data_IF_516608486306
#
_entry.id   IF_516608486306
#
_cell.length_a   1.000
_cell.length_b   1.000
_cell.length_c   1.000
_cell.angle_alpha   90.00
_cell.angle_beta   90.00
_cell.angle_gamma   90.00
#
_symmetry.space_group_name_H-M   'P 1'
#
loop_
_entity.id
_entity.type
_entity.pdbx_description
1 polymer ?
#
# COMPACT_ATOMS: atom_id res chain seq x y z
N UNK A 1 -8.27 5.95 -4.48
CA UNK A 1 -7.18 6.88 -3.93
C UNK A 1 -6.61 7.35 -4.83
N UNK A 2 -5.71 8.54 -5.47
CA UNK A 2 -4.83 9.02 -6.30
C UNK A 2 -4.09 8.29 -5.92
N UNK A 3 -2.93 8.40 -7.11
CA UNK A 3 -1.75 8.05 -6.94
C UNK A 3 -1.01 8.80 -5.90
N UNK A 4 -1.16 10.23 -6.43
CA UNK A 4 -0.75 11.63 -5.91
C UNK A 4 -0.71 11.22 -3.95
N UNK A 5 -1.75 11.34 -3.72
CA UNK A 5 -2.52 11.53 -2.13
C UNK A 5 -2.07 10.31 -1.65
N UNK A 6 -1.88 8.83 -2.57
CA UNK A 6 -1.38 7.70 -1.78
C UNK A 6 0.41 7.85 -1.57
N UNK A 7 1.32 8.68 -2.53
CA UNK A 7 2.67 9.08 -2.40
C UNK A 7 2.70 9.97 -0.79
N UNK A 8 1.48 10.96 -1.44
CA UNK A 8 1.79 11.96 0.02
C UNK A 8 1.61 10.80 1.51
N UNK A 9 0.42 10.56 1.46
CA UNK A 9 0.48 9.60 2.55
C UNK A 9 1.47 8.74 2.97
N UNK A 10 2.26 7.95 1.92
CA UNK A 10 3.47 7.52 2.14
C UNK A 10 4.79 8.49 2.62
N UNK A 11 4.67 9.32 2.12
CA UNK A 11 6.30 10.40 2.76
C UNK A 11 5.80 11.13 4.07
N UNK A 12 4.32 11.04 4.88
CA UNK A 12 3.96 11.80 5.79
C UNK A 12 4.32 10.71 6.92
N UNK A 13 4.24 9.14 6.86
CA UNK A 13 4.25 8.11 7.74
C UNK A 13 6.05 7.64 7.37
N UNK A 14 6.41 8.13 6.43
CA UNK A 14 7.99 7.84 6.16
C UNK A 14 8.97 8.78 7.30
N UNK A 15 7.94 10.30 7.20
CA UNK A 15 8.20 11.10 8.02
C UNK A 15 9.61 12.08 6.97
N UNK A 16 9.91 11.40 5.77
CA UNK A 16 10.35 12.63 5.09
C UNK A 16 10.64 12.16 3.53
N UNK A 17 11.55 12.89 2.74
CA UNK A 17 11.27 12.91 1.28
C UNK A 17 10.30 13.51 0.65
N UNK A 18 10.53 13.81 -1.13
CA UNK A 18 10.03 14.94 -1.62
C UNK A 18 9.38 13.53 -2.94
N UNK A 19 8.63 14.24 -3.91
CA UNK A 19 8.08 13.53 -4.81
C UNK A 19 7.85 14.76 -5.91
N UNK A 20 8.00 14.64 -7.02
CA UNK A 20 7.79 15.53 -8.52
C UNK A 20 7.17 14.60 -9.04
N UNK A 21 5.88 15.33 -10.06
CA UNK A 21 5.24 14.63 -10.94
C UNK A 21 5.67 15.00 -11.91
N UNK A 22 6.66 13.73 -13.15
CA UNK A 22 7.12 14.27 -14.32
C UNK A 22 6.13 14.30 -15.50
N UNK A 23 5.51 15.52 -15.88
CA UNK A 23 4.46 15.84 -16.59
C UNK A 23 5.06 15.63 -18.39
N UNK A 24 5.10 14.28 -18.44
CA UNK A 24 5.36 13.57 -19.82
C UNK A 24 4.44 13.66 -20.91
N UNK A 25 3.89 15.28 -21.27
CA UNK A 25 3.29 15.53 -21.91
C UNK A 25 1.78 14.43 -22.18
N UNK A 26 1.19 14.67 -23.35
CA UNK A 26 -0.18 13.92 -23.55
C UNK A 26 0.61 12.61 -24.23
N UNK A 27 0.32 11.62 -22.89
CA UNK A 27 0.62 9.96 -23.02
C UNK A 27 -0.57 8.90 -23.78
N UNK A 28 -0.01 9.08 -24.51
CA UNK A 28 -0.84 8.48 -25.78
C UNK A 28 -1.33 6.75 -25.58
N UNK A 29 -0.50 6.52 -24.53
CA UNK A 29 -1.54 5.57 -23.62
C UNK A 29 -3.07 5.56 -23.11
N UNK A 30 -3.69 5.19 -23.86
CA UNK A 30 -4.74 4.60 -23.02
C UNK A 30 -5.02 3.67 -21.67
N UNK A 31 -4.58 4.29 -20.94
CA UNK A 31 -4.87 3.73 -19.54
C UNK A 31 -6.39 2.72 -19.47
N UNK A 32 -6.58 1.58 -19.32
CA UNK A 32 -8.04 1.54 -18.83
C UNK A 32 -8.74 2.33 -17.54
N UNK A 33 -9.71 2.59 -17.49
CA UNK A 33 -10.20 3.22 -16.49
C UNK A 33 -10.10 2.53 -15.20
N UNK A 34 -10.31 3.36 -14.37
CA UNK A 34 -10.07 2.34 -12.90
C UNK A 34 -10.89 1.17 -12.65
N UNK A 35 -10.31 0.06 -12.38
CA UNK A 35 -10.82 -1.25 -12.56
C UNK A 35 -10.78 -2.00 -11.51
N UNK A 36 -12.17 -2.03 -11.09
CA UNK A 36 -12.43 -2.41 -9.61
C UNK A 36 -13.05 -4.07 -9.61
N UNK A 37 -13.35 -4.71 -8.86
CA UNK A 37 -14.00 -5.96 -8.88
C UNK A 37 -15.13 -5.32 -7.48
N UNK A 38 -16.56 -5.92 -7.65
CA UNK A 38 -17.25 -5.90 -6.88
C UNK A 38 -17.34 -7.02 -5.51
N UNK A 39 -16.94 -7.05 -4.49
CA UNK A 39 -16.55 -7.67 -3.01
C UNK A 39 -18.16 -8.37 -2.81
N UNK A 40 -18.84 -7.84 -3.33
CA UNK A 40 -20.73 -8.02 -2.41
C UNK A 40 -20.59 -9.48 -2.65
N UNK A 41 -20.76 -10.45 -3.54
CA UNK A 41 -20.65 -11.96 -3.44
C UNK A 41 -19.97 -12.31 -2.59
N UNK A 42 -18.70 -12.33 -1.93
CA UNK A 42 -17.81 -12.67 -1.22
C UNK A 42 -18.57 -12.08 0.34
N UNK A 43 -18.68 -10.85 0.42
CA UNK A 43 -19.50 -10.25 1.71
C UNK A 43 -20.77 -11.23 1.99
N UNK A 44 -21.47 -11.15 1.27
CA UNK A 44 -22.62 -11.83 1.44
C UNK A 44 -22.52 -13.41 1.95
N UNK A 45 -21.79 -14.47 1.02
CA UNK A 45 -21.88 -15.75 0.89
C UNK A 45 -21.03 -16.13 1.95
N UNK A 46 -20.33 -15.18 2.60
CA UNK A 46 -18.67 -15.48 3.25
C UNK A 46 -18.30 -14.79 4.54
N UNK A 47 -19.38 -13.94 4.41
CA UNK A 47 -18.92 -13.04 5.54
C UNK A 47 -17.42 -12.28 5.10
N UNK A 48 -17.31 -12.44 4.24
CA UNK A 48 -15.83 -12.02 4.02
C UNK A 48 -15.65 -10.48 3.94
N UNK A 49 -14.67 -10.00 4.75
CA UNK A 49 -14.25 -8.10 4.96
C UNK A 49 -12.93 -8.23 4.77
N UNK A 50 -12.60 -6.97 4.10
CA UNK A 50 -11.26 -6.17 3.76
C UNK A 50 -10.50 -6.69 5.61
N UNK A 51 -9.21 -6.48 6.15
CA UNK A 51 -9.16 -6.62 7.04
C UNK A 51 -7.94 -4.93 7.40
N UNK A 52 -7.51 -4.61 6.42
CA UNK A 52 -6.84 -3.63 6.37
C UNK A 52 -7.40 -2.42 6.36
N UNK A 53 -7.58 -1.30 6.79
CA UNK A 53 -7.51 -0.10 6.10
C UNK A 53 -6.40 0.45 5.42
N UNK A 54 -6.66 1.52 4.64
CA UNK A 54 -4.89 2.01 3.60
C UNK A 54 -5.11 2.47 4.55
N UNK A 55 -4.57 3.20 5.36
CA UNK A 55 -3.24 3.79 6.20
C UNK A 55 -2.69 2.83 7.23
N UNK A 56 -3.17 1.80 7.50
CA UNK A 56 -2.60 0.39 8.27
C UNK A 56 -1.98 -0.52 7.05
N UNK A 57 -3.01 -0.51 6.25
CA UNK A 57 -1.82 -1.06 5.03
C UNK A 57 -0.19 -0.36 4.39
N UNK A 58 -0.09 1.24 4.52
CA UNK A 58 0.70 1.85 4.54
C UNK A 58 1.68 1.91 5.52
N UNK A 59 1.15 1.79 6.98
CA UNK A 59 1.70 1.88 7.82
C UNK A 59 2.67 0.65 8.13
N UNK A 60 2.17 -0.37 7.85
CA UNK A 60 2.42 -1.97 7.93
C UNK A 60 3.56 -2.17 6.77
N UNK A 61 3.12 -1.15 5.78
CA UNK A 61 4.32 -1.63 4.45
C UNK A 61 5.93 -0.82 4.63
N UNK A 62 5.10 0.29 5.21
CA UNK A 62 6.67 1.49 5.58
C UNK A 62 7.49 0.62 6.59
N UNK A 63 6.79 0.05 7.42
CA UNK A 63 8.02 -0.33 8.57
C UNK A 63 8.10 -1.83 8.17
N UNK A 64 7.68 -2.64 7.77
CA UNK A 64 8.55 -3.48 6.89
C UNK A 64 10.17 -3.14 6.01
N UNK A 65 9.30 -2.23 5.07
CA UNK A 65 10.63 -1.67 4.00
C UNK A 65 11.85 -0.60 5.34
N UNK A 66 11.50 -0.22 6.49
CA UNK A 66 12.48 0.73 7.09
C UNK A 66 13.28 -0.72 7.85
N UNK A 67 12.69 -1.82 7.91
CA UNK A 67 13.60 -2.72 8.64
C UNK A 67 14.16 -3.43 7.77
N UNK A 68 14.12 -3.82 6.71
CA UNK A 68 14.50 -4.80 5.36
C UNK A 68 15.84 -4.90 5.77
N UNK A 69 16.60 -3.71 5.74
CA UNK A 69 18.32 -4.13 5.71
C UNK A 69 18.78 -3.43 6.25
N UNK A 70 18.04 -3.24 7.42
CA UNK A 70 18.55 -3.16 8.86
C UNK A 70 19.23 -4.55 9.48
N UNK A 71 17.61 -5.32 9.88
CA UNK A 71 17.60 -6.27 10.39
C UNK A 71 17.86 -7.80 9.77
N UNK A 72 18.51 -8.27 10.36
CA UNK A 72 18.56 -9.82 9.90
C UNK A 72 17.23 -10.41 9.91
N UNK A 73 17.48 -11.90 8.77
CA UNK A 73 16.54 -12.75 8.45
C UNK A 73 15.55 -13.32 9.80
N UNK A 74 15.76 -13.44 10.65
CA UNK A 74 15.26 -13.71 11.50
C UNK A 74 14.18 -12.67 12.18
N UNK A 75 14.74 -11.74 12.60
CA UNK A 75 13.87 -10.17 12.86
C UNK A 75 13.07 -10.14 12.07
N UNK A 76 13.35 -10.26 10.58
CA UNK A 76 12.88 -9.85 9.19
C UNK A 76 11.18 -10.96 9.32
N UNK A 77 11.76 -12.50 9.63
CA UNK A 77 10.69 -13.36 9.39
C UNK A 77 9.47 -12.86 10.84
N UNK A 78 10.48 -12.77 12.45
CA UNK A 78 9.21 -12.38 13.20
C UNK A 78 8.38 -10.95 12.39
N UNK A 79 9.27 -10.14 12.14
CA UNK A 79 8.26 -9.14 11.83
C UNK A 79 7.14 -9.42 10.93
N UNK A 80 7.20 -10.15 9.82
CA UNK A 80 6.22 -11.24 9.07
C UNK A 80 5.31 -11.67 9.40
N UNK A 81 6.17 -12.36 10.71
CA UNK A 81 4.92 -13.34 11.45
C UNK A 81 4.10 -12.38 12.64
N UNK A 82 4.51 -11.32 13.14
CA UNK A 82 3.59 -10.12 14.11
C UNK A 82 2.57 -9.49 12.93
N UNK A 83 2.50 -9.36 11.66
CA UNK A 83 2.03 -8.69 10.79
C UNK A 83 1.29 -9.27 10.55
N UNK A 84 0.87 -11.08 10.29
CA UNK A 84 0.11 -12.14 9.98
C UNK A 84 -1.00 -11.94 11.22
N UNK A 85 -2.59 -11.40 11.08
CA UNK A 85 -3.41 -11.78 12.56
C UNK A 85 -4.08 -13.04 11.95
#
# INVERSE_FOLDING_TARGET
VSVEKLVTSLLDIWGCGDWTAENIGPINFHEANLLNLDISKAKFNLNWQPKWSLQQTLENTIEWYKHYNSYTSSEMINLCISQIK
#
